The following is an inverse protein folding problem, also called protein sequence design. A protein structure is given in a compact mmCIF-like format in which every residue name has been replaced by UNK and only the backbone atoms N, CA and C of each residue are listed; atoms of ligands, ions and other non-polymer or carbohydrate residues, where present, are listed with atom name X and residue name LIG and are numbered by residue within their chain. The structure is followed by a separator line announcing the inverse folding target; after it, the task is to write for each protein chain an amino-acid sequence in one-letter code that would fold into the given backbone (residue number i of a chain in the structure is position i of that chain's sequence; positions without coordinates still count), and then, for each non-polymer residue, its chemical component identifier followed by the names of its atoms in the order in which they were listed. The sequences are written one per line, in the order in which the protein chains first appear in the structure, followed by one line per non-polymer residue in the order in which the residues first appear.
data_IF_904875101438
#
_entry.id   IF_904875101438
#
_cell.length_a   1.000
_cell.length_b   1.000
_cell.length_c   1.000
_cell.angle_alpha   90.00
_cell.angle_beta   90.00
_cell.angle_gamma   90.00
#
_symmetry.space_group_name_H-M   'P 1'
#
loop_
_entity.id
_entity.type
_entity.pdbx_description
1 polymer ?
#
# COMPACT_ATOMS: atom_id res chain seq x y z
N UNK A 1 3.68 1.24 32.29
CA UNK A 1 2.66 1.11 31.38
C UNK A 1 2.69 2.70 31.04
N UNK A 2 2.79 3.84 31.72
CA UNK A 2 2.91 5.28 31.15
C UNK A 2 4.15 5.73 30.11
N UNK A 3 5.18 5.12 30.45
CA UNK A 3 6.55 5.33 29.64
C UNK A 3 6.08 4.95 27.77
N UNK A 4 5.28 3.64 27.87
CA UNK A 4 4.83 3.53 26.54
C UNK A 4 3.53 4.15 25.84
N UNK A 5 3.07 4.85 26.88
CA UNK A 5 2.20 5.65 25.94
C UNK A 5 2.25 6.93 24.79
N UNK A 6 3.58 7.27 24.66
CA UNK A 6 3.74 8.33 23.48
C UNK A 6 3.80 7.41 22.47
N UNK A 7 4.57 5.94 22.91
CA UNK A 7 5.20 5.41 21.87
C UNK A 7 3.70 4.65 21.06
N UNK A 8 2.81 4.44 21.51
CA UNK A 8 1.63 3.84 21.44
C UNK A 8 0.81 5.06 20.88
N UNK A 9 0.61 6.18 20.94
CA UNK A 9 0.36 7.27 20.21
C UNK A 9 0.47 7.51 19.09
N UNK A 10 2.02 7.30 19.07
CA UNK A 10 2.45 7.59 17.71
C UNK A 10 2.40 6.43 16.92
N UNK A 11 2.11 5.05 17.29
CA UNK A 11 2.07 4.03 16.59
C UNK A 11 0.69 3.92 15.81
N UNK A 12 -0.25 3.96 16.42
CA UNK A 12 -1.75 4.16 16.56
C UNK A 12 -1.85 5.68 15.15
N UNK A 13 -1.16 6.83 15.54
CA UNK A 13 -1.33 7.70 14.27
C UNK A 13 -0.96 7.25 12.42
N UNK A 14 0.28 6.84 13.22
CA UNK A 14 0.97 6.17 11.66
C UNK A 14 -0.35 4.45 11.24
N UNK A 15 -0.62 3.61 11.87
CA UNK A 15 -1.55 2.97 11.69
C UNK A 15 -2.18 3.49 10.76
N UNK A 16 -3.30 4.65 11.25
CA UNK A 16 -4.56 5.08 10.94
C UNK A 16 -4.26 5.99 10.03
N UNK A 17 -2.83 6.62 9.78
CA UNK A 17 -2.56 6.96 8.65
C UNK A 17 -2.72 6.48 7.20
N UNK A 18 -1.61 5.09 7.81
CA UNK A 18 -1.26 4.05 6.31
C UNK A 18 -2.84 3.05 6.24
N UNK A 19 -3.58 3.01 7.18
CA UNK A 19 -4.81 2.43 6.51
C UNK A 19 -5.57 3.05 5.66
N UNK A 20 -6.26 4.54 6.21
CA UNK A 20 -6.63 5.43 5.62
C UNK A 20 -6.18 5.97 4.55
N UNK A 21 -4.89 6.24 4.37
CA UNK A 21 -4.22 6.17 2.79
C UNK A 21 -4.37 5.20 1.58
N UNK A 22 -3.89 3.96 2.36
CA UNK A 22 -4.58 2.67 1.54
C UNK A 22 -5.61 2.38 1.14
N UNK A 23 -6.75 2.28 2.21
CA UNK A 23 -8.12 2.44 1.56
C UNK A 23 -8.75 3.33 0.66
N UNK A 24 -8.13 4.86 1.03
CA UNK A 24 -8.70 5.88 0.01
C UNK A 24 -8.11 6.11 -0.83
N UNK A 25 -7.04 6.14 -1.27
CA UNK A 25 -6.27 6.42 -1.87
C UNK A 25 -5.61 5.41 -3.35
N UNK A 26 -5.70 4.17 -2.42
CA UNK A 26 -4.86 3.30 -3.39
C UNK A 26 -5.75 1.97 -3.42
N UNK A 27 -7.08 2.22 -2.94
CA UNK A 27 -7.72 1.39 -3.33
C UNK A 27 -7.54 -0.56 -2.29
N UNK A 28 -6.37 -0.35 -1.57
CA UNK A 28 -6.32 -1.52 -0.65
C UNK A 28 -5.10 -2.34 -1.27
N UNK A 29 -4.52 -1.86 -2.35
CA UNK A 29 -3.43 -2.49 -2.88
C UNK A 29 -1.88 -2.21 -2.37
N UNK A 30 -1.65 -1.06 -1.44
CA UNK A 30 -0.96 -0.79 -0.86
C UNK A 30 -0.04 -2.26 0.25
N UNK A 31 1.57 -2.75 0.36
CA UNK A 31 1.56 -4.00 1.06
C UNK A 31 2.00 -3.11 2.45
N UNK A 32 0.86 -3.43 3.37
CA UNK A 32 0.63 -2.61 5.04
C UNK A 32 1.42 -3.78 5.90
N UNK A 33 1.42 -5.41 5.21
CA UNK A 33 1.86 -6.18 6.72
C UNK A 33 2.85 -6.01 7.41
N UNK A 34 3.73 -5.68 6.61
CA UNK A 34 4.92 -5.23 7.23
C UNK A 34 5.34 -3.95 8.12
N UNK A 35 4.67 -3.13 7.11
CA UNK A 35 4.79 -1.80 8.22
C UNK A 35 3.57 -1.77 9.54
N UNK A 36 2.43 -2.88 9.74
CA UNK A 36 1.94 -2.67 10.64
C UNK A 36 3.18 -3.78 11.80
N UNK A 37 3.53 -4.69 11.06
CA UNK A 37 4.58 -5.41 12.07
C UNK A 37 5.62 -4.43 13.13
N UNK A 38 6.16 -3.83 12.03
CA UNK A 38 7.17 -2.76 12.53
C UNK A 38 6.30 -1.77 13.52
N UNK A 39 5.20 -0.89 13.53
CA UNK A 39 4.52 -0.16 13.59
C UNK A 39 4.34 -0.82 15.73
N UNK A 40 3.82 -2.33 15.88
CA UNK A 40 3.89 -2.95 16.88
C UNK A 40 5.30 -3.03 17.14
N UNK A 41 6.15 -3.09 16.92
CA UNK A 41 7.71 -3.00 17.42
C UNK A 41 7.88 -2.09 17.78
N UNK A 42 7.49 -0.75 17.28
CA UNK A 42 7.94 0.70 17.15
C UNK A 42 7.19 0.94 18.93
N UNK A 43 6.25 0.22 19.68
CA UNK A 43 6.31 0.46 20.91
C UNK A 43 7.19 -0.18 22.04
N UNK A 44 7.55 -1.24 21.23
CA UNK A 44 8.56 -1.84 22.01
C UNK A 44 9.84 -1.18 22.49
N UNK A 45 10.23 -0.59 21.02
CA UNK A 45 11.58 -0.06 20.69
C UNK A 45 11.40 1.41 21.30
N UNK A 46 10.63 2.31 20.80
CA UNK A 46 10.12 3.53 21.75
C UNK A 46 10.99 3.47 23.20
N UNK A 47 10.02 2.48 23.77
CA UNK A 47 10.58 2.32 25.45
C UNK A 47 11.82 1.76 25.45
N UNK A 48 12.41 1.02 25.12
CA UNK A 48 13.56 0.26 25.58
C UNK A 48 15.05 1.39 24.86
N UNK A 49 14.84 2.06 23.34
CA UNK A 49 15.83 2.52 22.99
C UNK A 49 15.75 4.55 22.87
N UNK A 50 14.13 4.98 23.03
CA UNK A 50 14.09 6.30 23.23
C UNK A 50 14.69 6.60 24.51
N UNK A 51 14.17 5.64 25.58
CA UNK A 51 13.76 6.54 27.17
C UNK A 51 15.26 6.11 27.49
N UNK A 52 16.10 5.28 27.17
CA UNK A 52 17.46 4.83 27.68
C UNK A 52 18.72 5.94 26.67
N UNK A 53 17.94 6.83 25.89
CA UNK A 53 18.85 7.36 25.55
C UNK A 53 20.15 7.08 24.10
N UNK A 54 19.61 5.33 23.48
CA UNK A 54 19.86 4.84 22.38
C UNK A 54 19.40 5.79 21.50
N UNK A 55 19.85 6.82 20.40
CA UNK A 55 19.02 7.18 19.61
C UNK A 55 19.41 6.81 18.64
N UNK A 56 20.68 5.80 18.16
CA UNK A 56 20.85 5.84 16.91
C UNK A 56 20.39 4.89 16.83
N UNK A 57 20.42 3.72 17.74
CA UNK A 57 19.37 2.44 17.13
C UNK A 57 18.07 2.52 17.13
N UNK A 58 17.90 3.97 17.61
CA UNK A 58 15.88 3.93 17.20
C UNK A 58 16.02 4.88 15.81
N UNK A 59 17.07 5.69 15.33
CA UNK A 59 17.35 6.10 14.02
C UNK A 59 17.53 5.27 13.21
N UNK A 60 17.84 4.14 12.94
CA UNK A 60 18.25 3.28 12.30
C UNK A 60 17.29 2.02 12.11
N UNK A 61 16.25 1.88 13.17
CA UNK A 61 14.97 1.82 13.28
C UNK A 61 13.98 2.76 12.49
N UNK A 62 13.92 3.97 12.60
CA UNK A 62 12.97 4.61 11.80
C UNK A 62 13.65 4.42 10.83
N UNK A 63 14.51 4.66 10.14
CA UNK A 63 15.24 4.14 8.67
C UNK A 63 15.15 3.43 7.96
N UNK A 64 15.10 2.00 8.78
CA UNK A 64 14.49 0.99 8.27
C UNK A 64 13.05 1.07 7.73
N UNK A 65 12.24 1.51 9.00
CA UNK A 65 10.80 1.86 8.63
C UNK A 65 10.52 2.57 7.30
N UNK A 66 11.22 3.47 7.11
CA UNK A 66 10.92 4.34 5.92
C UNK A 66 11.46 3.65 4.79
N UNK A 67 12.48 2.93 4.25
CA UNK A 67 12.91 2.08 3.45
C UNK A 67 11.77 1.19 2.95
N UNK A 68 11.08 0.85 4.30
CA UNK A 68 9.98 -0.67 3.95
C UNK A 68 8.58 0.36 3.52
N UNK A 69 8.19 2.25 3.93
CA UNK A 69 7.00 2.45 3.52
C UNK A 69 7.36 2.75 2.15
N UNK A 70 8.62 3.09 1.60
CA UNK A 70 9.31 3.38 0.30
C UNK A 70 8.81 2.23 -0.81
N UNK A 71 9.27 0.96 -0.12
CA UNK A 71 8.77 0.18 -1.56
C UNK A 71 7.47 -0.58 -1.52
N UNK A 72 6.72 -0.46 0.29
CA UNK A 72 5.16 -1.01 0.00
C UNK A 72 4.20 0.30 -0.67
N UNK A 73 4.77 1.38 -0.88
CA UNK A 73 3.80 2.27 -2.20
C UNK A 73 3.74 1.77 -3.33
N UNK A 74 2.34 1.70 -3.97
CA UNK A 74 2.22 1.20 -5.38
C UNK A 74 2.79 3.18 -5.63
N UNK A 75 3.14 2.16 -7.40
CA UNK A 75 3.29 3.18 -8.15
C UNK A 75 2.19 4.69 -8.79
N UNK A 76 1.20 3.80 -8.84
CA UNK A 76 0.30 4.42 -9.28
C UNK A 76 -1.14 4.25 -7.90
N UNK A 77 -2.09 5.28 -7.96
CA UNK A 77 -2.91 5.60 -7.33
C UNK A 77 -3.96 4.81 -7.80
N UNK A 78 -5.43 4.60 -7.55
CA UNK A 78 -6.41 4.04 -8.17
C UNK A 78 -7.32 4.75 -8.65
N UNK A 79 -7.18 6.48 -8.75
CA UNK A 79 -7.40 7.29 -9.67
C UNK A 79 -6.64 7.31 -11.11
N UNK A 80 -5.26 7.09 -11.04
CA UNK A 80 -3.86 7.46 -12.18
C UNK A 80 -4.61 5.57 -12.75
N UNK A 81 -4.47 4.54 -12.05
CA UNK A 81 -5.15 3.27 -12.50
C UNK A 81 -6.30 3.23 -13.91
N UNK A 82 -7.04 4.22 -13.04
CA UNK A 82 -8.37 4.32 -13.81
C UNK A 82 -8.43 5.19 -14.87
N UNK A 83 -7.95 6.25 -15.21
CA UNK A 83 -7.00 7.36 -16.60
C UNK A 83 -6.59 6.70 -17.28
N UNK A 84 -5.70 5.95 -17.02
CA UNK A 84 -4.06 5.30 -17.20
C UNK A 84 -5.76 4.14 -18.27
N UNK A 85 -6.09 3.01 -18.01
CA UNK A 85 -7.06 2.43 -18.53
C UNK A 85 -8.53 3.11 -19.76
N UNK A 86 -8.83 4.06 -19.40
CA UNK A 86 -9.44 5.19 -19.98
C UNK A 86 -8.71 5.09 -21.26
N UNK A 87 -7.76 5.93 -21.08
CA UNK A 87 -6.68 6.30 -21.86
C UNK A 87 -6.46 5.91 -23.40
N UNK A 88 -6.00 4.29 -22.44
CA UNK A 88 -5.29 3.18 -23.30
C UNK A 88 -6.34 2.30 -24.18
N UNK A 89 -7.20 1.87 -23.47
CA UNK A 89 -8.50 0.93 -24.12
C UNK A 89 -9.38 1.64 -24.72
N UNK A 90 -9.82 3.04 -24.43
CA UNK A 90 -11.14 3.79 -24.76
C UNK A 90 -12.29 3.09 -24.04
N UNK A 91 -11.84 2.66 -22.33
CA UNK A 91 -12.82 2.03 -21.88
C UNK A 91 -13.72 2.74 -21.13
N UNK A 92 -15.18 2.19 -21.42
CA UNK A 92 -16.08 2.78 -20.68
C UNK A 92 -16.53 2.08 -19.20
N UNK A 93 -15.95 2.40 -17.88
CA UNK A 93 -15.61 1.38 -16.78
C UNK A 93 -16.67 1.55 -16.11
N UNK A 94 -17.49 0.52 -15.96
CA UNK A 94 -18.44 -0.50 -14.99
C UNK A 94 -18.40 -0.87 -13.52
N UNK A 95 -17.40 -1.36 -13.59
CA UNK A 95 -16.79 -1.83 -12.34
C UNK A 95 -14.95 -1.78 -12.20
N UNK A 96 -14.95 -1.49 -10.69
CA UNK A 96 -13.63 -1.43 -10.55
C UNK A 96 -12.97 -2.00 -9.20
N UNK A 97 -12.53 -3.18 -9.14
CA UNK A 97 -11.87 -4.00 -7.60
C UNK A 97 -10.79 -4.06 -7.14
N UNK A 98 -9.99 -4.88 -6.67
CA UNK A 98 -8.65 -5.35 -6.82
C UNK A 98 -8.95 -7.08 -6.53
N UNK A 99 -7.88 -7.50 -7.32
CA UNK A 99 -7.80 -8.93 -7.41
C UNK A 99 -6.14 -9.79 -6.80
N UNK A 100 -5.91 -10.79 -6.45
CA UNK A 100 -4.87 -11.07 -6.01
C UNK A 100 -4.01 -10.75 -6.93
N UNK A 101 -2.35 -10.83 -7.14
CA UNK A 101 -1.39 -11.59 -7.66
C UNK A 101 -0.22 -12.22 -6.93
N UNK A 102 0.26 -13.09 -7.72
CA UNK A 102 1.07 -14.08 -7.04
C UNK A 102 2.31 -13.39 -6.32
N UNK A 103 2.16 -12.52 -6.22
CA UNK A 103 3.92 -11.57 -5.67
C UNK A 103 3.58 -12.08 -4.14
N UNK A 104 4.95 -12.82 -3.79
CA UNK A 104 5.13 -12.97 -2.34
C UNK A 104 5.86 -12.06 -1.70
N UNK A 105 6.63 -10.89 -2.19
CA UNK A 105 7.29 -10.04 -1.34
C UNK A 105 6.62 -9.16 -0.44
N UNK A 106 6.94 -9.32 0.41
CA UNK A 106 6.38 -8.33 1.92
C UNK A 106 6.61 -7.25 1.28
N UNK A 107 7.37 -6.31 0.86
CA UNK A 107 7.46 -4.86 0.36
C UNK A 107 6.99 -4.41 -0.39
N UNK A 108 6.36 -5.64 -1.55
CA UNK A 108 5.97 -4.61 -3.11
C UNK A 108 4.29 -5.31 -2.74
N UNK A 109 3.00 -4.22 -3.42
CA UNK A 109 1.93 -4.77 -4.08
C UNK A 109 1.64 -5.80 -4.23
N UNK A 110 0.31 -6.77 -3.20
CA UNK A 110 0.22 -8.41 -3.44
C UNK A 110 -1.07 -8.13 -4.15
N UNK A 111 -1.58 -7.31 -4.44
CA UNK A 111 -2.92 -7.08 -5.14
C UNK A 111 -2.81 -6.22 -6.36
N UNK A 112 -3.54 -6.02 -7.50
CA UNK A 112 -3.43 -5.27 -8.63
C UNK A 112 -5.03 -4.68 -8.48
N UNK A 113 -4.72 -3.32 -9.52
CA UNK A 113 -6.72 -2.49 -9.73
C UNK A 113 -6.81 -3.57 -10.65
N UNK A 114 -8.75 -4.39 -10.61
CA UNK A 114 -8.83 -4.87 -11.76
C UNK A 114 -10.50 -3.85 -12.34
N UNK A 115 -10.70 -3.60 -13.60
CA UNK A 115 -11.07 -2.82 -14.48
C UNK A 115 -11.92 -3.78 -15.30
N UNK A 116 -13.75 -3.71 -15.30
CA UNK A 116 -14.95 -4.01 -16.08
C UNK A 116 -14.97 -3.00 -16.78
N UNK A 117 -15.52 -3.13 -18.05
CA UNK A 117 -16.02 -2.31 -18.56
C UNK A 117 -16.28 -2.16 -20.93
N UNK A 118 -16.44 -1.52 -20.98
CA UNK A 118 -17.17 -1.79 -22.55
C UNK A 118 -16.13 -0.96 -23.52
N UNK A 119 -15.64 -1.54 -24.45
CA UNK A 119 -15.09 -0.99 -25.48
C UNK A 119 -15.62 -1.16 -26.98
N UNK A 120 -16.48 -0.51 -27.51
CA UNK A 120 -16.86 -0.08 -28.35
C UNK A 120 -18.34 -1.55 -28.70
N UNK A 121 -18.80 -1.58 -27.42
CA UNK A 121 -19.88 -2.93 -27.48
C UNK A 121 -19.43 -4.11 -26.83
N UNK A 122 -18.06 -4.54 -26.97
CA UNK A 122 -17.28 -5.61 -26.40
C UNK A 122 -16.84 -5.08 -25.40
N UNK A 123 -17.37 -6.31 -24.08
CA UNK A 123 -17.26 -6.61 -22.84
C UNK A 123 -15.57 -6.56 -22.56
N UNK A 124 -14.50 -6.12 -21.98
CA UNK A 124 -12.99 -6.07 -21.89
C UNK A 124 -12.96 -6.09 -20.41
N UNK A 125 -12.17 -6.84 -20.29
CA UNK A 125 -10.99 -6.82 -18.47
C UNK A 125 -10.30 -6.56 -18.32
N UNK A 126 -9.62 -5.61 -17.90
CA UNK A 126 -8.08 -4.66 -17.51
C UNK A 126 -7.87 -4.92 -16.29
N UNK A 127 -6.58 -5.48 -15.99
CA UNK A 127 -5.87 -5.66 -14.77
C UNK A 127 -4.78 -4.32 -15.38
N UNK A 128 -4.58 -3.91 -14.13
CA UNK A 128 -3.47 -3.17 -13.95
C UNK A 128 -2.72 -3.23 -12.73
N UNK A 129 -1.21 -3.90 -12.55
CA UNK A 129 -0.61 -4.05 -11.74
C UNK A 129 0.06 -2.83 -11.06
N UNK A 130 0.16 -2.80 -9.62
CA UNK A 130 0.36 -1.88 -8.55
C UNK A 130 1.73 -1.39 -8.01
N UNK A 131 2.11 -2.57 -9.16
CA UNK A 131 4.03 -2.57 -8.79
C UNK A 131 4.87 -1.97 -9.63
N UNK A 132 4.62 -1.77 -11.24
CA UNK A 132 5.11 -1.18 -12.12
C UNK A 132 4.12 -0.59 -12.95
N UNK A 133 2.43 -0.51 -13.05
CA UNK A 133 1.95 0.09 -13.53
C UNK A 133 1.46 -0.72 -15.08
N UNK A 134 1.55 -2.04 -14.94
CA UNK A 134 1.93 -2.76 -16.35
C UNK A 134 0.33 -2.72 -16.53
N UNK A 135 -0.39 -3.15 -17.62
CA UNK A 135 -1.31 -2.80 -17.88
C UNK A 135 -1.93 -4.20 -19.01
N UNK A 136 -2.82 -4.98 -18.46
CA UNK A 136 -2.78 -6.85 -19.16
C UNK A 136 -4.20 -6.84 -19.59
N UNK A 137 -4.69 -7.14 -20.24
CA UNK A 137 -6.12 -7.42 -20.98
C UNK A 137 -6.30 -8.92 -20.79
N UNK A 138 -7.50 -8.97 -19.95
CA UNK A 138 -7.97 -10.58 -19.84
C UNK A 138 -9.36 -10.80 -20.80
N UNK A 139 -8.41 -11.81 -22.01
CA UNK A 139 -9.48 -12.04 -22.82
C UNK A 139 -10.25 -13.48 -22.29
N UNK A 140 -11.86 -13.67 -22.20
CA UNK A 140 -12.26 -14.29 -22.00
C UNK A 140 -12.20 -16.03 -22.83
#
# INVERSE_FOLDING_TARGET
MKDYIPGIILSLIFFVILTVVNSQIYGGVMSLSLLYLLIILHILMFKVLSVEKKWLPYSLFMLFFAVVLFFSVPELTQQQATEKVIATHDLDVTETTTVPTDNINPFRPSKAYFFKGYKADEEISVIVTATNGDVFVVED
#
